data_IF_194439317647
#
_entry.id   IF_194439317647
#
_cell.length_a   1.000
_cell.length_b   1.000
_cell.length_c   1.000
_cell.angle_alpha   90.00
_cell.angle_beta   90.00
_cell.angle_gamma   90.00
#
_symmetry.space_group_name_H-M   'P 1'
#
loop_
_entity.id
_entity.type
_entity.pdbx_description
1 polymer ?
#
# COMPACT_ATOMS: atom_id res chain seq x y z
N UNK A 1 -1.97 -23.13 -11.01
CA UNK A 1 -3.38 -22.54 -9.77
C UNK A 1 -3.34 -21.34 -10.34
N UNK A 2 -4.88 -20.82 -10.95
CA UNK A 2 -4.91 -19.51 -11.28
C UNK A 2 -5.47 -18.48 -9.87
N UNK A 3 -5.02 -17.33 -9.44
CA UNK A 3 -6.08 -16.76 -8.12
C UNK A 3 -6.48 -15.81 -8.22
N UNK A 4 -8.31 -15.82 -8.40
CA UNK A 4 -9.06 -15.14 -8.73
C UNK A 4 -8.77 -13.63 -7.85
N UNK A 5 -8.85 -12.81 -8.99
CA UNK A 5 -8.23 -11.38 -8.81
C UNK A 5 -9.37 -10.81 -7.55
N UNK A 6 -10.47 -10.80 -7.49
CA UNK A 6 -11.59 -10.41 -6.52
C UNK A 6 -11.39 -10.80 -5.40
N UNK A 7 -10.42 -12.39 -5.21
CA UNK A 7 -10.46 -12.75 -3.82
C UNK A 7 -9.21 -12.95 -2.98
N UNK A 8 -8.24 -12.40 -3.62
CA UNK A 8 -6.73 -12.34 -3.13
C UNK A 8 -6.53 -12.35 -1.68
N UNK A 9 -6.99 -11.60 -0.88
CA UNK A 9 -7.00 -11.67 0.90
C UNK A 9 -7.67 -12.59 1.08
N UNK A 10 -8.58 -13.54 0.75
CA UNK A 10 -9.50 -14.64 0.97
C UNK A 10 -8.92 -15.59 0.86
N UNK A 11 -8.08 -15.65 -0.33
CA UNK A 11 -7.06 -16.89 -0.93
C UNK A 11 -6.01 -16.84 -0.28
N UNK A 12 -5.20 -15.65 0.62
CA UNK A 12 -3.75 -15.29 1.27
C UNK A 12 -4.29 -16.30 2.67
N UNK A 13 -5.76 -16.06 2.95
CA UNK A 13 -6.20 -16.08 4.54
C UNK A 13 -6.01 -17.39 4.73
N UNK A 14 -6.67 -18.50 3.61
CA UNK A 14 -7.04 -19.98 3.88
C UNK A 14 -5.71 -20.34 3.60
N UNK A 15 -4.36 -19.93 3.06
CA UNK A 15 -3.34 -20.80 2.63
C UNK A 15 -2.32 -20.38 3.48
N UNK A 16 -1.50 -21.89 4.31
CA UNK A 16 -0.38 -22.09 4.66
C UNK A 16 0.67 -21.13 3.85
N UNK A 17 1.73 -21.36 5.23
CA UNK A 17 3.01 -20.80 4.97
C UNK A 17 3.73 -21.52 3.75
N UNK A 18 3.38 -22.69 3.54
CA UNK A 18 4.19 -23.61 2.42
C UNK A 18 3.26 -23.82 1.41
N UNK A 19 2.64 -23.61 1.34
CA UNK A 19 1.44 -23.04 0.02
C UNK A 19 2.01 -21.84 -0.87
N UNK A 20 1.95 -20.83 0.25
CA UNK A 20 2.37 -19.67 0.10
C UNK A 20 3.75 -19.50 -0.26
N UNK A 21 4.52 -20.39 0.20
CA UNK A 21 5.83 -20.38 0.00
C UNK A 21 6.51 -20.92 -1.60
N UNK A 22 5.44 -21.88 -1.95
CA UNK A 22 5.63 -22.94 -3.12
C UNK A 22 4.79 -21.96 -4.30
N UNK A 23 3.86 -21.42 -4.03
CA UNK A 23 2.83 -20.48 -4.84
C UNK A 23 4.74 -19.31 -5.41
N UNK A 24 4.70 -18.92 -4.32
CA UNK A 24 6.20 -17.67 -5.13
C UNK A 24 7.27 -18.42 -5.07
N UNK A 25 7.65 -19.25 -5.29
CA UNK A 25 8.97 -20.29 -5.78
C UNK A 25 8.56 -20.90 -7.46
N UNK A 26 7.48 -20.96 -7.46
CA UNK A 26 6.81 -21.20 -9.22
C UNK A 26 6.96 -20.30 -9.60
N UNK A 27 6.17 -19.20 -9.53
CA UNK A 27 5.32 -17.74 -9.94
C UNK A 27 5.89 -16.67 -9.94
N UNK A 28 6.86 -16.20 -8.85
CA UNK A 28 7.59 -15.01 -8.63
C UNK A 28 9.03 -15.18 -9.46
N UNK A 29 9.44 -14.11 -10.01
CA UNK A 29 11.02 -13.96 -10.36
C UNK A 29 11.93 -14.11 -9.90
N UNK A 30 12.42 -15.72 -9.72
CA UNK A 30 14.19 -15.61 -8.86
C UNK A 30 14.76 -14.39 -8.91
N UNK A 31 14.71 -13.32 -9.09
CA UNK A 31 15.99 -12.44 -9.75
C UNK A 31 15.16 -11.24 -8.74
N UNK A 32 13.90 -11.02 -8.11
CA UNK A 32 12.89 -10.06 -7.96
C UNK A 32 13.09 -10.66 -6.14
N UNK A 33 12.48 -11.89 -6.24
CA UNK A 33 11.64 -12.74 -4.77
C UNK A 33 12.93 -12.62 -3.87
N UNK A 34 12.95 -11.75 -2.89
CA UNK A 34 13.72 -11.82 -1.70
C UNK A 34 13.73 -12.73 -0.87
N UNK A 35 13.80 -14.22 -1.39
CA UNK A 35 13.76 -15.56 -0.28
C UNK A 35 14.72 -15.67 0.55
N UNK A 36 16.05 -15.49 0.49
CA UNK A 36 17.04 -15.21 1.53
C UNK A 36 16.85 -14.36 2.61
N UNK A 37 16.10 -13.26 2.37
CA UNK A 37 15.62 -12.11 3.19
C UNK A 37 14.53 -13.33 4.06
N UNK A 38 13.30 -13.29 3.32
CA UNK A 38 12.14 -14.08 4.08
C UNK A 38 12.54 -15.22 4.83
N UNK A 39 13.41 -15.97 4.99
CA UNK A 39 13.78 -17.44 5.29
C UNK A 39 14.82 -16.77 6.61
N UNK A 40 15.08 -15.76 6.69
CA UNK A 40 16.17 -15.34 8.18
C UNK A 40 15.27 -14.82 9.10
N UNK A 41 13.73 -14.12 9.10
CA UNK A 41 12.50 -13.07 9.89
C UNK A 41 12.73 -14.64 10.56
N UNK A 42 12.50 -13.93 12.21
CA UNK A 42 12.24 -14.30 12.97
C UNK A 42 11.19 -15.18 13.62
N UNK A 43 10.26 -14.83 12.71
CA UNK A 43 8.79 -15.30 13.49
C UNK A 43 8.11 -16.28 12.05
N UNK A 44 7.08 -17.28 12.51
CA UNK A 44 6.51 -17.59 11.08
C UNK A 44 5.65 -16.50 10.76
N UNK A 45 4.38 -15.86 11.45
CA UNK A 45 4.28 -14.90 11.55
C UNK A 45 4.18 -13.77 10.45
N UNK A 46 5.52 -13.27 10.51
CA UNK A 46 6.70 -12.35 9.54
C UNK A 46 6.95 -13.10 8.76
N UNK A 47 7.45 -14.08 8.17
CA UNK A 47 7.64 -15.03 6.80
C UNK A 47 6.35 -15.23 6.16
N UNK A 48 4.67 -15.04 6.80
CA UNK A 48 3.53 -15.62 6.50
C UNK A 48 3.21 -13.62 6.16
N UNK A 49 3.62 -12.98 6.31
CA UNK A 49 3.39 -11.78 6.02
C UNK A 49 4.28 -11.11 4.97
N UNK A 50 5.63 -11.57 5.07
CA UNK A 50 6.37 -11.01 3.73
C UNK A 50 6.04 -11.93 2.65
N UNK A 51 5.41 -12.84 2.49
CA UNK A 51 5.06 -13.63 1.47
C UNK A 51 3.86 -12.75 1.02
N UNK A 52 2.51 -12.77 1.84
CA UNK A 52 1.51 -11.86 1.33
C UNK A 52 1.66 -10.85 0.83
N UNK A 53 2.92 -9.90 1.30
CA UNK A 53 3.20 -8.73 0.52
C UNK A 53 3.21 -9.11 -0.90
N UNK A 54 4.40 -9.77 -0.94
CA UNK A 54 5.18 -10.58 -1.86
C UNK A 54 4.32 -10.35 -3.09
N UNK A 55 3.34 -11.48 -2.68
CA UNK A 55 2.35 -12.37 -3.89
C UNK A 55 1.10 -11.24 -4.14
N UNK A 56 0.74 -10.57 -3.03
CA UNK A 56 -0.05 -9.37 -3.59
C UNK A 56 0.58 -8.33 -4.55
N UNK A 57 1.81 -7.93 -4.31
CA UNK A 57 2.79 -6.73 -4.91
C UNK A 57 2.76 -7.59 -6.28
N UNK A 58 3.60 -8.72 -6.61
CA UNK A 58 3.58 -9.22 -7.47
C UNK A 58 2.31 -9.87 -8.85
N UNK A 59 1.19 -10.00 -8.28
CA UNK A 59 -0.13 -10.31 -8.63
C UNK A 59 -1.17 -8.22 -9.31
N UNK A 60 -0.63 -7.58 -8.04
CA UNK A 60 -1.09 -6.31 -7.89
C UNK A 60 -0.20 -5.69 -9.41
N UNK A 61 0.67 -6.01 -9.46
CA UNK A 61 1.84 -4.78 -10.54
C UNK A 61 1.65 -6.00 -11.72
N UNK A 62 0.65 -7.09 -12.01
CA UNK A 62 0.82 -7.85 -13.29
C UNK A 62 2.24 -8.43 -13.55
N UNK A 63 2.80 -8.97 -12.42
CA UNK A 63 4.17 -9.49 -12.32
C UNK A 63 5.50 -8.66 -12.48
N UNK A 64 5.50 -7.73 -12.50
CA UNK A 64 6.58 -6.70 -12.97
C UNK A 64 7.32 -6.53 -11.77
N UNK A 65 7.02 -6.56 -10.35
CA UNK A 65 7.52 -5.99 -9.19
C UNK A 65 7.23 -7.15 -7.98
N UNK A 66 8.11 -7.37 -7.48
CA UNK A 66 8.45 -7.96 -5.63
C UNK A 66 8.97 -7.08 -4.80
N UNK A 67 8.42 -7.01 -3.62
CA UNK A 67 9.43 -5.95 -2.77
C UNK A 67 10.40 -6.36 -2.33
N UNK A 68 11.36 -5.36 -1.62
CA UNK A 68 12.96 -6.21 -1.74
C UNK A 68 12.72 -5.72 -0.32
N UNK A 69 13.95 -6.21 0.57
CA UNK A 69 14.09 -6.38 1.70
C UNK A 69 13.69 -5.87 2.52
N UNK A 70 14.54 -4.30 2.10
CA UNK A 70 14.14 -2.85 3.25
C UNK A 70 12.99 -2.35 2.84
N UNK A 71 12.22 -2.44 1.58
CA UNK A 71 10.43 -2.33 1.91
C UNK A 71 9.51 -3.14 2.31
N UNK A 72 9.73 -4.30 2.65
CA UNK A 72 9.64 -5.27 3.90
C UNK A 72 9.21 -4.97 4.94
N UNK A 73 10.79 -4.49 5.65
CA UNK A 73 11.18 -3.93 6.40
C UNK A 73 10.25 -2.58 7.02
N UNK A 74 10.29 -1.81 5.90
CA UNK A 74 9.78 -0.81 6.43
C UNK A 74 8.38 -0.71 6.26
N UNK A 75 7.59 -1.61 5.58
CA UNK A 75 6.36 -2.18 5.97
C UNK A 75 6.14 -2.90 7.22
N UNK A 76 6.78 -3.67 7.96
CA UNK A 76 6.78 -4.03 8.94
C UNK A 76 6.95 -3.55 10.49
N UNK A 77 7.60 -1.89 10.04
CA UNK A 77 7.66 -1.38 10.81
C UNK A 77 6.38 -0.40 11.02
N UNK A 78 6.02 0.09 9.73
CA UNK A 78 4.65 0.26 9.80
C UNK A 78 3.65 -0.47 10.19
N UNK A 79 3.34 -1.06 10.07
CA UNK A 79 2.50 -2.36 10.88
C UNK A 79 2.33 -2.93 12.19
N UNK A 80 3.56 -2.22 12.69
CA UNK A 80 3.40 -2.32 14.11
C UNK A 80 3.48 -1.05 15.06
N UNK A 81 2.77 -0.17 14.36
CA UNK A 81 2.72 1.25 14.32
C UNK A 81 4.14 2.09 14.60
N UNK A 82 5.22 1.86 13.80
CA UNK A 82 6.28 2.67 14.67
C UNK A 82 6.47 3.66 13.65
N UNK A 83 6.91 4.84 14.33
CA UNK A 83 7.32 5.69 13.15
C UNK A 83 8.68 5.42 12.38
N UNK A 84 8.49 5.33 10.90
CA UNK A 84 9.77 5.37 10.22
C UNK A 84 10.45 6.32 9.20
N UNK A 85 11.75 6.22 9.46
CA UNK A 85 11.83 6.84 8.29
C UNK A 85 13.29 6.36 7.47
N UNK A 86 12.79 6.30 6.22
CA UNK A 86 12.89 5.27 5.19
C UNK A 86 14.27 6.54 4.05
N UNK A 87 15.41 6.41 4.82
CA UNK A 87 16.67 6.92 3.47
C UNK A 87 16.92 6.36 2.76
N UNK A 88 16.24 6.45 1.78
CA UNK A 88 16.81 5.81 0.31
C UNK A 88 17.13 6.97 -1.10
N UNK A 89 17.78 6.61 -2.45
CA UNK A 89 18.31 7.10 -3.43
C UNK A 89 16.61 7.23 -4.16
N UNK A 90 16.75 8.12 -5.23
CA UNK A 90 15.89 7.72 -6.09
C UNK A 90 16.00 6.45 -7.08
N UNK A 91 14.64 5.52 -7.33
CA UNK A 91 14.73 4.59 -7.83
C UNK A 91 14.60 3.59 -7.15
N UNK A 92 14.54 3.44 -5.69
CA UNK A 92 15.12 2.55 -5.26
C UNK A 92 13.76 2.29 -4.61
N UNK A 93 12.71 2.24 -4.88
CA UNK A 93 10.99 2.09 -4.64
C UNK A 93 10.39 2.38 -3.35
N UNK A 94 10.40 4.02 -3.05
CA UNK A 94 10.10 4.62 -1.90
C UNK A 94 8.56 4.71 -1.61
N UNK A 95 7.76 4.76 -2.89
CA UNK A 95 6.67 5.03 -2.86
C UNK A 95 5.66 3.83 -3.12
N UNK A 96 6.96 2.48 -3.27
CA UNK A 96 6.11 1.18 -3.13
C UNK A 96 6.31 0.60 -1.49
N UNK A 97 7.47 1.31 -0.77
CA UNK A 97 7.37 1.03 0.56
C UNK A 97 6.61 1.73 1.02
N UNK A 98 5.75 3.22 1.27
CA UNK A 98 4.90 3.92 1.52
C UNK A 98 3.60 3.26 1.77
N UNK A 99 3.00 2.67 1.07
CA UNK A 99 1.78 2.20 0.65
C UNK A 99 2.35 0.40 0.64
N UNK A 100 2.83 -0.35 1.03
CA UNK A 100 3.28 -1.59 0.85
C UNK A 100 2.20 -2.43 2.07
N UNK A 101 2.22 -1.76 3.10
CA UNK A 101 1.56 -2.28 4.39
C UNK A 101 -0.23 -2.10 4.27
N UNK A 102 -0.56 -1.21 3.20
CA UNK A 102 -1.61 -1.09 2.79
C UNK A 102 -2.15 -2.53 2.19
N UNK A 103 -1.81 -3.33 1.50
CA UNK A 103 -2.12 -4.17 1.02
C UNK A 103 -2.54 -5.71 2.24
N UNK A 104 -2.34 -5.68 3.52
CA UNK A 104 -2.64 -6.50 4.05
C UNK A 104 -4.17 -6.35 4.66
N UNK A 105 -4.72 -5.31 4.09
CA UNK A 105 -6.05 -5.11 4.83
C UNK A 105 -6.40 -5.01 6.48
N UNK A 106 -5.11 -5.88 6.99
CA UNK A 106 -4.96 -5.55 8.81
C UNK A 106 -5.91 -4.52 9.20
N UNK A 107 -5.54 -3.68 9.00
CA UNK A 107 -6.41 -2.11 9.44
C UNK A 107 -7.20 -1.53 8.79
N UNK A 108 -8.36 -1.11 9.60
CA UNK A 108 -9.24 -0.49 8.73
C UNK A 108 -9.25 1.06 8.67
N UNK A 109 -7.52 1.08 8.79
CA UNK A 109 -7.42 2.45 8.65
C UNK A 109 -6.88 3.52 7.39
N UNK A 110 -7.24 4.60 7.28
CA UNK A 110 -6.80 5.49 5.94
C UNK A 110 -5.02 5.45 5.73
N UNK A 111 -4.62 5.49 4.89
CA UNK A 111 -3.10 5.72 4.39
C UNK A 111 -3.21 7.23 3.56
N UNK A 112 -2.66 8.19 4.68
CA UNK A 112 -2.19 9.38 4.50
C UNK A 112 -1.33 9.60 3.88
N UNK A 113 -0.83 10.09 2.24
CA UNK A 113 0.91 10.71 1.31
C UNK A 113 0.57 11.62 1.38
N UNK A 114 0.91 12.22 1.91
CA UNK A 114 1.41 13.84 1.15
C UNK A 114 2.74 14.09 0.37
N UNK A 115 2.60 14.88 -0.52
CA UNK A 115 3.63 14.74 -1.44
C UNK A 115 3.53 16.36 -1.77
N UNK A 116 4.88 16.85 -1.72
CA UNK A 116 5.42 18.24 -1.82
C UNK A 116 5.05 19.23 -2.69
N UNK A 117 4.21 18.29 -4.06
CA UNK A 117 4.04 18.98 -5.32
C UNK A 117 2.87 18.65 -5.57
N UNK A 118 1.80 19.16 -6.68
CA UNK A 118 0.65 18.52 -7.30
C UNK A 118 1.35 17.98 -8.69
N UNK A 119 2.38 18.22 -8.74
CA UNK A 119 3.11 17.16 -10.41
C UNK A 119 3.41 15.94 -9.50
N UNK A 120 3.87 15.54 -8.37
CA UNK A 120 4.33 14.54 -7.78
C UNK A 120 3.02 13.90 -7.06
N UNK A 121 1.81 14.77 -6.72
CA UNK A 121 1.00 13.73 -6.40
C UNK A 121 0.34 13.03 -7.62
N UNK A 122 0.20 13.86 -8.31
CA UNK A 122 -0.38 12.78 -10.10
C UNK A 122 0.62 11.94 -10.07
N UNK A 123 1.88 11.79 -10.57
CA UNK A 123 2.44 10.56 -10.54
C UNK A 123 2.03 9.32 -9.55
N UNK A 124 2.09 9.98 -7.91
CA UNK A 124 1.59 8.59 -7.17
C UNK A 124 0.61 8.51 -7.40
N UNK A 125 -0.46 9.44 -7.77
CA UNK A 125 -2.09 8.80 -8.17
C UNK A 125 -1.96 7.84 -9.05
N UNK A 126 -1.17 8.17 -10.11
CA UNK A 126 -1.31 7.35 -11.61
C UNK A 126 -0.51 6.24 -11.10
N UNK A 127 0.53 6.07 -10.37
CA UNK A 127 1.42 5.05 -10.14
C UNK A 127 0.46 3.63 -8.76
N UNK A 128 -0.51 4.11 -7.93
CA UNK A 128 -1.01 3.55 -7.08
C UNK A 128 -2.02 2.89 -8.18
N UNK A 129 -3.22 3.85 -8.98
CA UNK A 129 -4.03 3.39 -9.64
C UNK A 129 -3.52 2.16 -10.62
N UNK A 130 -2.30 1.77 -10.92
CA UNK A 130 -1.60 0.69 -11.82
C UNK A 130 -1.75 -0.41 -11.08
N UNK A 131 -1.32 -0.22 -9.72
CA UNK A 131 -0.56 -0.53 -8.94
C UNK A 131 -2.21 -1.79 -7.55
N UNK A 132 -3.13 -0.72 -7.36
CA UNK A 132 -4.11 -0.71 -6.36
C UNK A 132 -5.63 -0.72 -7.38
N UNK A 133 -6.69 -1.14 -7.01
CA UNK A 133 -7.43 -1.06 -7.67
C UNK A 133 -8.14 0.23 -7.23
N UNK A 134 -8.61 0.62 -8.62
CA UNK A 134 -9.46 2.39 -8.69
C UNK A 134 -10.00 2.67 -7.30
N UNK A 135 -10.78 1.84 -6.85
CA UNK A 135 -11.38 1.98 -5.77
C UNK A 135 -10.95 2.16 -4.39
N UNK A 136 -9.84 1.85 -4.45
CA UNK A 136 -9.48 2.57 -3.04
C UNK A 136 -8.56 3.50 -3.12
N UNK A 137 -8.04 4.04 -3.74
CA UNK A 137 -7.37 4.94 -3.47
C UNK A 137 -7.59 6.46 -4.70
N UNK A 138 -7.92 7.35 -3.56
CA UNK A 138 -8.53 8.40 -3.70
C UNK A 138 -7.44 9.66 -4.03
N UNK A 139 -7.82 10.45 -4.89
CA UNK A 139 -7.35 11.33 -5.55
C UNK A 139 -8.24 12.96 -5.20
N UNK A 140 -7.54 13.58 -3.91
CA UNK A 140 -8.23 14.47 -3.11
C UNK A 140 -8.66 15.71 -4.07
N UNK A 141 -7.63 16.00 -5.50
CA UNK A 141 -8.04 17.00 -6.35
C UNK A 141 -9.65 16.32 -7.34
N UNK A 142 -9.84 15.18 -7.34
CA UNK A 142 -10.45 14.53 -8.08
C UNK A 142 -12.00 14.19 -8.16
N UNK A 143 -12.52 14.42 -6.46
CA UNK A 143 -13.47 14.06 -6.06
C UNK A 143 -14.26 12.84 -6.55
N UNK A 144 -14.00 11.84 -6.03
CA UNK A 144 -14.65 10.80 -6.40
C UNK A 144 -15.12 9.78 -5.20
N UNK A 145 -16.13 9.28 -5.17
CA UNK A 145 -17.26 8.35 -4.34
C UNK A 145 -16.05 6.98 -3.88
N UNK A 146 -16.34 6.40 -2.59
CA UNK A 146 -15.76 5.08 -2.76
C UNK A 146 -14.77 4.35 -1.99
N UNK A 147 -14.65 3.41 -1.64
CA UNK A 147 -13.86 2.93 -0.19
C UNK A 147 -12.49 3.24 -0.10
N UNK A 148 -12.13 4.26 0.30
CA UNK A 148 -11.09 4.65 0.12
C UNK A 148 -9.94 3.87 1.12
N UNK A 149 -8.66 4.21 0.97
CA UNK A 149 -7.73 3.16 1.77
C UNK A 149 -6.55 4.00 1.50
N UNK A 150 -6.35 4.73 0.66
CA UNK A 150 -5.27 5.37 0.24
C UNK A 150 -5.73 6.82 -0.38
N UNK A 151 -5.24 7.36 0.39
CA UNK A 151 -5.51 9.36 -0.01
C UNK A 151 -4.20 10.02 -0.15
N UNK A 152 -4.07 10.27 -1.37
CA UNK A 152 -2.74 11.07 -1.88
C UNK A 152 -3.07 12.52 -1.93
N UNK A 153 -2.29 13.78 -1.32
CA UNK A 153 -2.53 15.36 -1.21
C UNK A 153 -1.20 15.95 -0.95
N UNK A 154 -1.52 17.28 -1.26
CA UNK A 154 -0.22 18.18 -0.71
C UNK A 154 -0.56 18.90 0.29
N UNK A 155 0.73 19.74 0.88
CA UNK A 155 -0.03 20.51 2.46
C UNK A 155 -0.92 21.32 1.84
N UNK A 156 -0.66 22.10 0.78
CA UNK A 156 -2.06 23.69 0.89
C UNK A 156 -3.86 22.26 0.89
N UNK A 157 -3.63 21.07 0.52
CA UNK A 157 -4.71 20.31 0.42
C UNK A 157 -5.46 19.95 1.80
N UNK A 158 -4.15 19.86 2.66
CA UNK A 158 -4.78 19.05 3.67
C UNK A 158 -4.95 20.77 5.10
N UNK A 159 -3.90 21.72 4.84
CA UNK A 159 -4.16 22.84 5.95
C UNK A 159 -5.21 23.94 5.49
N UNK A 160 -5.81 24.61 6.53
CA UNK A 160 -6.96 25.79 6.12
C UNK A 160 -6.43 27.02 5.49
N UNK A 161 -6.95 27.49 4.47
CA UNK A 161 -6.16 28.55 3.82
C UNK A 161 -6.33 29.57 5.29
N UNK A 162 -5.25 30.85 4.46
CA UNK A 162 -4.90 31.86 5.80
C UNK A 162 -6.61 32.57 6.03
N UNK A 163 -7.44 32.41 4.97
CA UNK A 163 -8.89 33.40 5.26
C UNK A 163 -9.50 32.41 6.18
N UNK A 164 -8.81 31.10 6.71
CA UNK A 164 -9.89 30.32 8.02
C UNK A 164 -10.11 29.09 7.24
N UNK A 165 -10.76 29.27 5.64
CA UNK A 165 -11.71 27.95 4.87
C UNK A 165 -11.09 26.54 5.27
N UNK A 166 -11.79 25.80 5.78
CA UNK A 166 -11.61 24.45 5.50
C UNK A 166 -11.10 23.94 4.87
N UNK A 167 -9.75 23.28 4.75
CA UNK A 167 -8.79 22.30 3.58
C UNK A 167 -9.93 21.55 2.69
N UNK A 168 -9.59 21.14 1.54
CA UNK A 168 -10.07 20.05 0.23
C UNK A 168 -10.43 18.38 1.03
N UNK A 169 -9.56 18.34 2.54
CA UNK A 169 -9.47 17.15 2.76
C UNK A 169 -10.81 17.27 4.27
N UNK A 170 -10.51 18.61 4.64
CA UNK A 170 -11.34 19.10 5.82
C UNK A 170 -12.48 18.58 5.58
N UNK A 171 -12.68 19.33 3.68
CA UNK A 171 -14.15 19.01 3.82
C UNK A 171 -14.80 17.62 3.57
N UNK A 172 -13.82 16.98 3.16
CA UNK A 172 -13.95 15.79 2.52
C UNK A 172 -14.22 14.70 4.12
N UNK A 173 -13.44 15.05 4.80
CA UNK A 173 -14.14 14.31 6.05
C UNK A 173 -15.02 14.66 7.02
N UNK A 174 -15.36 16.04 6.79
CA UNK A 174 -16.91 16.38 7.25
C UNK A 174 -18.50 15.71 6.79
N UNK A 175 -18.15 15.73 5.26
CA UNK A 175 -19.16 15.05 4.83
C UNK A 175 -19.58 13.78 5.18
N UNK A 176 -18.49 12.84 5.27
CA UNK A 176 -19.02 11.74 6.13
C UNK A 176 -19.20 11.58 7.56
N UNK A 177 -19.59 12.38 8.26
CA UNK A 177 -19.77 12.43 9.25
C UNK A 177 -21.44 12.77 9.31
N UNK A 178 -22.25 13.61 8.31
CA UNK A 178 -23.41 14.13 7.81
C UNK A 178 -24.19 12.86 7.44
N UNK A 179 -23.27 11.99 6.95
CA UNK A 179 -24.29 10.40 6.32
C UNK A 179 -24.33 9.60 7.23
N UNK A 180 -24.31 9.85 8.78
CA UNK A 180 -24.68 8.94 9.74
C UNK A 180 -25.26 9.24 10.94
N UNK A 181 -26.37 10.41 10.53
CA UNK A 181 -27.69 10.35 10.83
C UNK A 181 -28.72 10.25 10.35
#
# INVERSE_FOLDING_TARGET
>A
MSVPRGLLSSWLHTRTMQEKLDFALVHIDRALFPLAYILRLPSRQRISEALDLCITCWLRTRERQCPKAEQLETAFSLLSGNDTFLYAGTGSGKTLSAILHAYLEKNHGITLMIAPMKRIQASHSIDFWKTFTQSRVHDIGKKKPGNVEIIVATPEQLFRSVDGHYSRFGNLMRGSIESTV
#
